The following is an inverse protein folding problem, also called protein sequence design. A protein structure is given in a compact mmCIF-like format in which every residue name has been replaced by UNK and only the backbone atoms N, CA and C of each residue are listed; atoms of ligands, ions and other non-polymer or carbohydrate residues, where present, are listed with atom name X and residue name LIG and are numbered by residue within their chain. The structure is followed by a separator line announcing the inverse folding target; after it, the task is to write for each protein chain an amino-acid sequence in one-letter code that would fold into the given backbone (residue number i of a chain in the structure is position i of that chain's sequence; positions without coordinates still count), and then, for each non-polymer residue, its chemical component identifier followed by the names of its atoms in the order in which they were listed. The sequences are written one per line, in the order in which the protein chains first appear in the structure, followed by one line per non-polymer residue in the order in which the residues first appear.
data_IF_216564776816
#
_entry.id   IF_216564776816
#
_cell.length_a   1.000
_cell.length_b   1.000
_cell.length_c   1.000
_cell.angle_alpha   90.00
_cell.angle_beta   90.00
_cell.angle_gamma   90.00
#
_symmetry.space_group_name_H-M   'P 1'
#
loop_
_entity.id
_entity.type
_entity.pdbx_description
1 polymer ?
#
# COMPACT_ATOMS: atom_id res chain seq x y z
N UNK A 1 6.01 12.81 20.81
CA UNK A 1 4.75 13.61 20.67
C UNK A 1 3.64 13.91 20.70
N UNK A 2 2.72 13.04 20.13
CA UNK A 2 1.53 12.38 20.15
C UNK A 2 1.20 12.28 21.30
N UNK A 3 1.15 11.47 22.32
CA UNK A 3 1.14 11.41 23.58
C UNK A 3 0.75 12.77 24.01
N UNK A 4 1.52 13.12 24.12
CA UNK A 4 1.44 14.88 24.94
C UNK A 4 0.29 15.57 24.20
N UNK A 5 -0.13 15.68 23.02
CA UNK A 5 -1.16 16.47 22.16
C UNK A 5 -2.64 15.23 22.60
N UNK A 6 -2.46 14.33 22.65
CA UNK A 6 -3.40 14.01 22.97
C UNK A 6 -3.99 13.74 24.60
N UNK A 7 -3.33 13.82 25.40
CA UNK A 7 -3.81 14.38 26.49
C UNK A 7 -3.89 15.79 26.31
N UNK A 8 -3.88 16.93 25.85
CA UNK A 8 -4.37 18.23 25.78
C UNK A 8 -5.02 18.04 25.31
N UNK A 9 -6.04 17.44 24.29
CA UNK A 9 -7.15 17.59 23.45
C UNK A 9 -8.02 16.96 24.61
N UNK A 10 -7.98 15.75 25.24
CA UNK A 10 -8.14 14.87 25.86
C UNK A 10 -8.76 16.41 27.40
N UNK A 11 -8.07 17.28 28.24
CA UNK A 11 -8.65 17.64 28.73
C UNK A 11 -9.14 19.16 28.51
N UNK A 12 -9.54 19.19 27.23
CA UNK A 12 -9.50 20.26 26.47
C UNK A 12 -11.32 19.47 26.12
N UNK A 13 -11.59 18.29 26.10
CA UNK A 13 -12.87 17.63 25.69
C UNK A 13 -13.88 17.51 27.01
N UNK A 14 -12.53 17.12 28.12
CA UNK A 14 -13.49 17.01 29.25
C UNK A 14 -13.89 18.03 30.04
N UNK A 15 -12.91 18.95 30.06
CA UNK A 15 -13.35 19.87 30.84
C UNK A 15 -13.33 21.44 30.01
N UNK A 16 -13.68 21.11 29.15
CA UNK A 16 -14.06 22.60 27.67
C UNK A 16 -12.85 23.56 28.25
N UNK A 17 -11.75 22.96 28.57
CA UNK A 17 -10.43 24.11 28.56
C UNK A 17 -10.04 24.63 26.95
N UNK A 18 -10.17 25.71 26.72
CA UNK A 18 -10.06 26.20 25.33
C UNK A 18 -8.25 26.44 25.70
N UNK A 19 -7.55 26.71 27.26
CA UNK A 19 -6.26 26.90 27.50
C UNK A 19 -5.36 24.99 26.58
N UNK A 20 -6.09 24.29 27.19
CA UNK A 20 -5.82 22.85 26.45
C UNK A 20 -5.72 22.88 25.00
N UNK A 21 -6.83 23.02 24.62
CA UNK A 21 -6.99 23.12 23.09
C UNK A 21 -6.16 23.86 22.27
N UNK A 22 -5.35 25.21 22.58
CA UNK A 22 -4.63 26.60 22.20
C UNK A 22 -3.51 25.33 22.50
N UNK A 23 -3.06 24.57 23.80
CA UNK A 23 -1.65 24.39 23.61
C UNK A 23 -1.30 23.36 22.93
N UNK A 24 -2.83 22.27 22.83
CA UNK A 24 -2.57 21.28 21.81
C UNK A 24 -2.15 21.83 20.08
N UNK A 25 -2.93 23.07 19.90
CA UNK A 25 -2.78 23.35 18.60
C UNK A 25 -1.41 23.88 18.52
N UNK A 26 -0.86 24.77 19.11
CA UNK A 26 0.89 25.24 18.98
C UNK A 26 1.52 24.04 19.10
N UNK A 27 1.55 22.59 19.91
CA UNK A 27 2.34 22.12 19.61
C UNK A 27 1.82 21.23 18.72
N UNK A 28 0.43 21.20 17.61
CA UNK A 28 0.76 20.48 16.63
C UNK A 28 1.64 21.43 15.27
N UNK A 29 1.09 22.67 15.06
CA UNK A 29 1.80 23.74 14.53
C UNK A 29 2.81 23.94 14.60
N UNK A 30 3.59 23.75 15.52
CA UNK A 30 5.10 24.35 15.63
C UNK A 30 5.54 22.60 15.33
N UNK A 31 5.72 21.71 15.64
CA UNK A 31 5.78 20.03 15.24
C UNK A 31 6.15 20.64 13.52
N UNK A 32 4.57 21.01 13.01
CA UNK A 32 4.41 20.86 11.28
C UNK A 32 5.14 21.97 10.96
N UNK A 33 5.74 23.37 11.38
CA UNK A 33 6.87 23.92 11.11
C UNK A 33 8.35 23.60 11.21
N UNK A 34 8.64 22.44 12.29
CA UNK A 34 9.67 22.23 12.49
C UNK A 34 10.05 21.08 11.62
N UNK A 35 9.23 20.93 10.61
CA UNK A 35 9.86 19.10 9.82
C UNK A 35 10.55 19.80 8.76
N UNK A 36 12.21 19.28 9.39
CA UNK A 36 13.13 19.19 8.99
C UNK A 36 13.47 18.27 7.91
N UNK A 37 13.94 18.39 6.50
CA UNK A 37 14.03 17.06 5.67
C UNK A 37 15.25 15.98 6.74
N UNK A 38 15.56 16.42 7.39
CA UNK A 38 16.79 15.28 7.96
C UNK A 38 16.71 14.63 9.43
N UNK A 39 15.09 14.79 9.93
CA UNK A 39 15.21 14.09 11.39
C UNK A 39 13.59 13.54 11.34
N UNK A 40 13.32 11.89 10.76
CA UNK A 40 12.28 11.37 11.16
C UNK A 40 11.70 11.31 12.66
N UNK A 41 12.58 11.89 13.19
CA UNK A 41 11.49 10.98 14.82
C UNK A 41 11.10 11.87 15.64
N UNK A 42 10.95 13.10 15.07
CA UNK A 42 10.04 14.51 15.35
C UNK A 42 8.70 14.82 14.70
N UNK A 43 8.31 13.71 13.95
CA UNK A 43 6.99 13.60 13.48
C UNK A 43 5.96 12.82 14.13
N UNK A 44 4.61 13.44 14.21
CA UNK A 44 3.44 13.34 14.90
C UNK A 44 2.54 12.49 13.99
N UNK A 45 1.35 11.96 14.38
CA UNK A 45 0.42 11.09 13.78
C UNK A 45 -0.21 12.42 12.49
N UNK A 46 -0.26 12.40 11.73
CA UNK A 46 -1.50 13.23 10.85
C UNK A 46 -3.09 13.22 11.25
N UNK A 47 -3.05 12.15 11.83
CA UNK A 47 -4.37 12.08 12.31
C UNK A 47 -5.32 13.61 13.82
N UNK A 48 -3.81 13.83 14.18
CA UNK A 48 -3.97 14.57 15.63
C UNK A 48 -4.22 15.86 14.96
N UNK A 49 -4.19 16.09 13.67
CA UNK A 49 -4.73 17.57 13.17
C UNK A 49 -6.34 17.56 12.84
N UNK A 50 -6.87 16.57 12.58
CA UNK A 50 -8.84 15.95 12.58
C UNK A 50 -8.92 16.28 13.86
N UNK A 51 -8.32 15.61 14.86
CA UNK A 51 -9.00 15.56 16.44
C UNK A 51 -8.68 16.77 16.63
N UNK A 52 -7.61 17.80 16.75
CA UNK A 52 -7.77 19.20 16.98
C UNK A 52 -9.10 20.00 16.32
N UNK A 53 -9.04 19.69 14.93
CA UNK A 53 -9.84 20.52 14.30
C UNK A 53 -11.29 20.08 15.01
N UNK A 54 -11.82 18.83 15.13
CA UNK A 54 -12.74 18.84 15.86
C UNK A 54 -13.18 19.35 16.74
N UNK A 55 -12.20 18.85 17.61
CA UNK A 55 -12.41 19.54 19.16
C UNK A 55 -12.72 21.03 19.00
N UNK A 56 -12.00 21.98 18.26
CA UNK A 56 -12.23 23.47 17.94
C UNK A 56 -13.24 23.75 17.47
N UNK A 57 -14.06 22.76 16.74
CA UNK A 57 -15.27 23.11 16.07
C UNK A 57 -16.25 22.97 17.17
N UNK A 58 -15.75 21.67 18.12
CA UNK A 58 -17.14 21.49 19.44
C UNK A 58 -17.04 22.80 20.14
N UNK A 59 -15.44 23.23 20.54
CA UNK A 59 -15.50 24.88 21.23
C UNK A 59 -15.56 26.25 21.17
N UNK A 60 -16.32 26.21 19.49
CA UNK A 60 -16.84 26.78 18.71
C UNK A 60 -15.69 28.37 18.74
N UNK A 61 -14.17 27.24 18.04
CA UNK A 61 -12.87 27.86 17.39
C UNK A 61 -12.52 27.75 16.27
N UNK A 62 -13.71 28.45 15.38
CA UNK A 62 -13.48 28.07 13.61
C UNK A 62 -12.24 27.96 13.45
N UNK A 63 -11.51 29.53 13.85
CA UNK A 63 -10.15 29.51 12.88
C UNK A 63 -8.95 28.37 13.47
N UNK A 64 -8.86 28.16 14.20
CA UNK A 64 -8.03 26.77 14.91
C UNK A 64 -7.70 25.89 14.00
N UNK A 65 -9.62 25.50 13.66
CA UNK A 65 -10.07 24.27 12.79
C UNK A 65 -9.80 24.59 11.54
N UNK A 66 -9.66 25.19 10.77
CA UNK A 66 -9.37 25.59 9.63
C UNK A 66 -7.92 25.91 9.24
N UNK A 67 -7.35 26.32 10.11
CA UNK A 67 -5.67 26.14 10.00
C UNK A 67 -5.20 24.49 10.55
N UNK A 68 -5.87 24.05 11.06
CA UNK A 68 -5.58 22.47 11.33
C UNK A 68 -6.13 21.31 9.82
N UNK A 69 -7.36 21.71 9.58
CA UNK A 69 -7.48 20.83 8.66
C UNK A 69 -6.78 21.44 6.67
N UNK A 70 -6.49 22.83 6.96
CA UNK A 70 -5.59 23.16 5.99
C UNK A 70 -4.34 22.08 5.98
N UNK A 71 -3.54 22.22 6.93
CA UNK A 71 -2.07 21.46 7.57
C UNK A 71 -2.32 20.33 7.17
N UNK A 72 -3.53 19.60 7.44
CA UNK A 72 -4.14 18.29 7.23
C UNK A 72 -3.70 17.78 5.69
N UNK A 73 -4.69 18.43 4.95
CA UNK A 73 -4.24 18.19 3.42
C UNK A 73 -3.04 18.79 2.63
N UNK A 74 -2.89 19.80 3.26
CA UNK A 74 -1.04 20.04 2.60
C UNK A 74 0.16 18.91 2.77
N UNK A 75 -0.17 18.88 4.39
CA UNK A 75 0.34 17.23 4.63
C UNK A 75 0.42 15.85 3.69
N UNK A 76 -0.20 16.19 2.79
CA UNK A 76 -0.58 14.83 2.08
C UNK A 76 -0.59 13.69 2.72
N UNK A 77 -1.18 13.22 3.69
CA UNK A 77 -1.15 11.96 4.53
C UNK A 77 -1.51 10.92 3.65
N UNK A 78 -1.44 9.44 4.66
CA UNK A 78 -2.11 8.63 4.36
C UNK A 78 -3.23 8.78 4.22
N UNK A 79 -4.30 7.85 2.96
CA UNK A 79 -5.92 8.21 3.63
C UNK A 79 -6.30 7.12 4.46
N UNK A 80 -6.94 7.58 5.49
CA UNK A 80 -6.98 6.81 6.73
C UNK A 80 -8.65 7.29 7.08
N UNK A 81 -9.26 6.42 7.91
CA UNK A 81 -10.48 7.41 8.69
C UNK A 81 -10.57 8.65 8.65
N UNK A 82 -9.81 9.37 8.56
CA UNK A 82 -9.72 10.64 9.79
C UNK A 82 -9.87 11.52 8.03
N UNK A 83 -9.92 10.70 6.87
CA UNK A 83 -10.23 11.91 5.51
C UNK A 83 -11.64 11.95 5.35
N UNK A 84 -12.77 11.31 5.67
CA UNK A 84 -13.67 11.50 5.67
C UNK A 84 -14.24 12.45 6.84
N UNK A 85 -13.57 12.62 8.13
CA UNK A 85 -13.58 13.52 9.12
C UNK A 85 -13.51 14.84 8.94
N UNK A 86 -12.21 14.99 8.56
CA UNK A 86 -11.39 16.21 7.68
C UNK A 86 -12.32 16.55 7.07
N UNK A 87 -13.49 15.99 5.57
CA UNK A 87 -14.05 16.60 4.63
C UNK A 87 -15.05 17.12 5.63
N UNK A 88 -15.80 16.65 6.82
CA UNK A 88 -16.99 17.21 7.48
C UNK A 88 -16.46 18.22 8.67
N UNK A 89 -15.55 18.49 9.04
CA UNK A 89 -14.69 19.60 9.79
C UNK A 89 -14.69 20.75 8.21
N UNK A 90 -14.35 20.44 7.38
CA UNK A 90 -14.65 21.41 5.69
C UNK A 90 -16.16 21.97 6.00
N UNK A 91 -17.11 20.89 5.81
CA UNK A 91 -18.06 21.18 5.67
C UNK A 91 -18.90 21.77 6.43
N UNK A 92 -18.59 21.51 7.70
CA UNK A 92 -19.20 22.47 9.27
C UNK A 92 -18.72 24.07 9.25
N UNK A 93 -17.52 24.23 8.55
CA UNK A 93 -16.89 25.36 8.57
C UNK A 93 -17.60 26.23 7.24
N UNK A 94 -17.97 25.67 6.35
CA UNK A 94 -18.54 25.78 5.56
C UNK A 94 -20.03 26.45 5.38
N UNK A 95 -20.38 26.24 6.64
CA UNK A 95 -22.06 26.38 6.94
C UNK A 95 -22.61 27.39 6.43
N UNK A 96 -23.39 27.25 5.30
CA UNK A 96 -24.16 28.29 4.98
C UNK A 96 -24.66 29.23 5.88
N UNK A 97 -24.36 30.57 6.10
CA UNK A 97 -24.46 31.54 7.40
C UNK A 97 -26.21 32.28 6.92
N UNK A 98 -26.35 32.21 5.74
CA UNK A 98 -27.20 32.57 4.95
C UNK A 98 -27.82 32.21 3.38
N UNK A 99 -29.42 32.46 3.21
CA UNK A 99 -29.45 31.98 1.95
C UNK A 99 -28.92 32.83 0.75
N UNK A 100 -28.44 33.92 0.67
CA UNK A 100 -27.77 34.90 -0.41
C UNK A 100 -26.62 34.48 -1.06
N UNK A 101 -25.64 33.36 -0.17
CA UNK A 101 -24.38 33.25 -0.76
C UNK A 101 -24.32 31.65 -0.85
N UNK A 102 -25.01 31.99 -2.59
CA UNK A 102 -25.04 30.64 -3.42
C UNK A 102 -23.97 29.40 -3.38
N UNK A 103 -22.68 30.25 -3.55
CA UNK A 103 -20.57 29.42 -3.58
C UNK A 103 -20.62 28.87 -1.83
N UNK A 104 -20.90 29.54 -0.99
CA UNK A 104 -20.77 28.84 0.29
C UNK A 104 -21.57 27.49 0.26
N UNK A 105 -23.05 27.78 -0.15
CA UNK A 105 -24.00 26.70 -0.33
C UNK A 105 -22.94 24.98 -0.78
N UNK A 106 -23.07 25.67 -2.22
CA UNK A 106 -22.67 24.91 -3.47
C UNK A 106 -21.34 23.91 -2.62
N UNK A 107 -20.04 24.60 -2.72
CA UNK A 107 -18.70 24.55 -1.40
C UNK A 107 -18.92 23.70 -0.10
N UNK A 108 -20.33 24.03 0.83
CA UNK A 108 -20.51 23.01 1.59
C UNK A 108 -21.05 21.77 1.14
N UNK A 109 -21.98 21.30 -0.04
CA UNK A 109 -23.09 20.31 -0.02
C UNK A 109 -21.38 19.56 -1.03
N UNK A 110 -20.60 20.12 -1.62
CA UNK A 110 -19.45 19.34 -1.92
C UNK A 110 -18.85 18.91 -1.37
N UNK A 111 -18.36 19.43 -0.20
CA UNK A 111 -17.98 18.84 1.45
C UNK A 111 -18.39 17.82 1.54
N UNK A 112 -19.97 18.15 1.96
CA UNK A 112 -20.89 16.47 2.80
C UNK A 112 -20.93 15.60 1.72
N UNK A 113 -20.90 15.80 0.76
CA UNK A 113 -20.72 14.80 -0.57
C UNK A 113 -19.19 13.54 -0.70
N UNK A 114 -18.81 14.65 -0.23
CA UNK A 114 -16.93 13.99 0.10
C UNK A 114 -16.78 12.94 1.05
N UNK A 115 -17.36 13.44 1.96
CA UNK A 115 -17.56 12.86 3.56
C UNK A 115 -18.65 11.81 3.45
N UNK A 116 -19.77 11.41 2.91
CA UNK A 116 -20.53 11.25 2.62
C UNK A 116 -19.94 9.41 1.68
N UNK A 117 -19.52 10.18 0.61
CA UNK A 117 -18.51 8.84 -0.01
C UNK A 117 -17.91 8.35 0.25
N UNK A 118 -16.94 9.19 1.11
CA UNK A 118 -15.79 8.51 1.82
C UNK A 118 -16.19 7.35 2.69
N UNK A 119 -17.07 7.66 3.83
CA UNK A 119 -17.93 7.06 4.81
C UNK A 119 -18.53 5.76 4.51
N UNK A 120 -19.51 6.31 2.69
CA UNK A 120 -19.97 5.06 2.38
C UNK A 120 -18.73 3.81 1.57
N UNK A 121 -17.92 4.47 0.91
CA UNK A 121 -16.99 3.76 0.24
C UNK A 121 -16.12 3.41 1.19
N UNK A 122 -15.13 3.23 1.50
CA UNK A 122 -14.23 2.94 2.68
C UNK A 122 -14.84 1.66 3.64
N UNK A 123 -15.39 1.72 4.58
CA UNK A 123 -15.37 0.73 5.76
C UNK A 123 -16.07 -0.61 5.11
N UNK A 124 -16.81 0.12 4.56
CA UNK A 124 -16.88 -1.66 3.42
C UNK A 124 -16.21 -2.00 2.36
N UNK A 125 -15.61 -1.20 1.80
CA UNK A 125 -14.58 -1.61 0.57
C UNK A 125 -13.55 -2.52 1.58
N UNK A 126 -13.14 -1.39 2.08
CA UNK A 126 -11.78 -2.48 3.20
C UNK A 126 -12.07 -3.65 4.08
N UNK A 127 -13.64 -4.30 4.93
CA UNK A 127 -13.62 -4.84 5.15
C UNK A 127 -14.02 -6.14 4.16
N UNK A 128 -14.62 -5.49 3.12
CA UNK A 128 -14.89 -6.85 1.82
C UNK A 128 -12.98 -7.59 1.49
N UNK A 129 -12.24 -6.38 1.36
CA UNK A 129 -11.21 -7.04 0.97
C UNK A 129 -10.18 -7.87 1.82
N UNK A 130 -10.58 -7.60 3.60
CA UNK A 130 -9.75 -8.70 4.57
C UNK A 130 -11.06 -9.51 4.33
N UNK A 131 -11.98 -9.72 4.15
CA UNK A 131 -12.99 -10.66 4.14
C UNK A 131 -12.59 -11.71 3.40
N UNK A 132 -12.86 -11.48 1.82
CA UNK A 132 -12.03 -12.11 0.70
C UNK A 132 -10.60 -12.42 1.04
N UNK A 133 -9.64 -11.75 1.47
CA UNK A 133 -8.01 -12.81 1.64
C UNK A 133 -8.65 -13.43 2.87
N UNK A 134 -9.24 -13.31 3.91
CA UNK A 134 -9.30 -14.22 4.69
C UNK A 134 -9.87 -15.97 4.61
N UNK A 135 -11.08 -15.33 3.62
CA UNK A 135 -12.02 -16.69 2.74
C UNK A 135 -11.02 -17.38 1.82
N UNK A 136 -10.27 -16.62 0.99
CA UNK A 136 -9.27 -17.51 0.40
C UNK A 136 -8.08 -18.15 1.25
N UNK A 137 -7.73 -17.55 2.15
CA UNK A 137 -6.52 -18.35 3.02
C UNK A 137 -7.64 -19.70 4.26
N UNK A 138 -8.69 -19.60 4.12
CA UNK A 138 -9.38 -20.46 4.70
C UNK A 138 -9.56 -21.92 3.59
N UNK A 139 -9.87 -21.14 2.31
CA UNK A 139 -10.64 -22.19 1.24
C UNK A 139 -11.52 -22.04 1.20
N UNK A 140 -12.15 -21.09 1.81
CA UNK A 140 -13.97 -20.70 1.05
C UNK A 140 -14.40 -20.31 0.47
N UNK A 141 -14.08 -20.88 -1.19
CA UNK A 141 -14.05 -20.21 -2.52
C UNK A 141 -15.33 -19.36 -2.95
N UNK A 142 -17.04 -19.92 -2.29
CA UNK A 142 -18.20 -19.38 -2.13
C UNK A 142 -17.90 -18.11 -1.47
N UNK A 143 -17.76 -17.77 -0.59
CA UNK A 143 -17.36 -16.41 0.46
C UNK A 143 -16.14 -15.76 -0.34
N UNK A 144 -15.33 -16.18 -1.04
CA UNK A 144 -13.93 -14.85 -1.61
C UNK A 144 -14.67 -14.65 -3.17
N UNK A 145 -15.64 -15.58 -3.52
CA UNK A 145 -15.96 -15.25 -5.13
C UNK A 145 -17.41 -13.99 -4.71
N UNK A 146 -18.33 -14.09 -3.53
CA UNK A 146 -18.98 -13.31 -3.30
C UNK A 146 -18.65 -12.04 -3.13
N UNK A 147 -17.92 -12.14 -1.87
CA UNK A 147 -16.83 -10.56 -1.73
C UNK A 147 -16.05 -10.02 -2.80
N UNK A 148 -15.45 -10.90 -3.73
CA UNK A 148 -15.14 -10.21 -5.07
C UNK A 148 -15.92 -9.67 -5.86
N UNK A 149 -17.40 -10.05 -6.34
CA UNK A 149 -18.40 -9.63 -6.78
C UNK A 149 -18.95 -8.46 -6.21
N UNK A 150 -18.85 -8.67 -4.98
CA UNK A 150 -19.57 -7.36 -4.17
C UNK A 150 -17.97 -5.91 -4.67
N UNK A 151 -17.30 -6.05 -4.50
CA UNK A 151 -15.71 -5.36 -4.94
C UNK A 151 -16.30 -4.34 -6.23
N UNK A 152 -16.51 -5.91 -7.18
CA UNK A 152 -16.94 -5.11 -7.89
C UNK A 152 -17.91 -3.88 -8.49
N UNK A 153 -19.18 -4.51 -7.46
CA UNK A 153 -20.00 -3.42 -8.19
C UNK A 153 -20.00 -2.25 -7.46
N UNK A 154 -19.15 -1.91 -5.90
CA UNK A 154 -18.71 -0.87 -5.90
C UNK A 154 -17.61 0.15 -6.97
N UNK A 155 -18.47 0.83 -7.84
CA UNK A 155 -17.72 1.89 -8.08
C UNK A 155 -16.65 2.89 -8.00
N UNK A 156 -15.66 1.93 -7.48
CA UNK A 156 -14.38 2.35 -7.15
C UNK A 156 -13.48 2.80 -8.89
N UNK A 157 -12.96 3.86 -8.78
CA UNK A 157 -12.04 4.21 -9.89
C UNK A 157 -10.77 4.41 -9.21
N UNK A 158 -10.33 3.91 -8.39
CA UNK A 158 -8.80 4.08 -7.53
C UNK A 158 -8.19 2.46 -8.65
N UNK A 159 -7.20 3.55 -8.89
CA UNK A 159 -5.96 2.41 -9.52
C UNK A 159 -5.95 1.03 -8.80
N UNK A 160 -5.89 1.54 -6.96
CA UNK A 160 -5.26 0.80 -6.66
C UNK A 160 -5.84 -0.48 -6.20
N UNK A 161 -6.91 -0.01 -5.35
CA UNK A 161 -8.53 -0.57 -5.74
C UNK A 161 -8.24 -1.71 -6.56
N UNK A 162 -8.33 -1.22 -7.91
CA UNK A 162 -8.77 -2.02 -9.17
C UNK A 162 -7.91 -3.03 -9.42
N UNK A 163 -5.98 -2.89 -8.68
CA UNK A 163 -5.14 -3.83 -8.76
C UNK A 163 -5.35 -4.93 -7.89
N UNK A 164 -5.96 -4.31 -6.53
CA UNK A 164 -6.00 -5.28 -5.52
C UNK A 164 -7.30 -6.64 -5.68
N UNK A 165 -8.24 -5.86 -6.24
CA UNK A 165 -9.26 -6.73 -6.72
C UNK A 165 -9.01 -7.71 -7.59
N UNK A 166 -8.03 -7.39 -8.93
CA UNK A 166 -7.12 -8.44 -9.63
C UNK A 166 -6.89 -9.61 -9.18
N UNK A 167 -5.85 -9.29 -8.07
CA UNK A 167 -5.08 -9.88 -7.22
C UNK A 167 -5.82 -11.23 -6.48
N UNK A 168 -7.06 -10.75 -6.06
CA UNK A 168 -7.69 -11.42 -5.49
C UNK A 168 -8.78 -12.54 -6.35
N UNK A 169 -8.77 -11.97 -7.58
CA UNK A 169 -9.54 -12.89 -8.66
C UNK A 169 -8.68 -13.74 -9.50
N UNK A 170 -6.91 -13.66 -9.35
CA UNK A 170 -6.05 -14.90 -9.48
C UNK A 170 -5.40 -16.02 -8.41
N UNK A 171 -5.75 -15.18 -7.23
CA UNK A 171 -5.98 -16.20 -6.16
C UNK A 171 -7.18 -17.17 -6.11
N UNK A 172 -8.12 -16.67 -6.32
CA UNK A 172 -9.23 -17.28 -6.51
C UNK A 172 -9.21 -18.25 -7.74
N UNK A 173 -8.95 -18.24 -8.75
CA UNK A 173 -8.39 -18.65 -9.97
C UNK A 173 -7.45 -19.85 -9.45
N UNK A 174 -6.34 -19.73 -9.61
CA UNK A 174 -5.27 -20.32 -8.56
C UNK A 174 -5.91 -21.43 -7.26
N UNK A 175 -6.48 -21.13 -6.36
CA UNK A 175 -7.53 -21.68 -5.62
C UNK A 175 -7.85 -23.16 -6.52
N UNK A 176 -8.79 -22.97 -7.48
CA UNK A 176 -9.55 -23.85 -7.79
C UNK A 176 -8.57 -25.06 -8.97
N UNK A 177 -7.60 -24.83 -8.87
CA UNK A 177 -6.20 -25.27 -9.61
C UNK A 177 -5.69 -25.65 -9.00
N UNK A 178 -5.83 -26.04 -7.41
CA UNK A 178 -4.72 -26.14 -6.45
C UNK A 178 -4.63 -27.85 -6.29
N UNK A 179 -5.31 -28.21 -6.55
CA UNK A 179 -5.83 -29.85 -6.34
C UNK A 179 -5.44 -30.95 -7.99
N UNK A 180 -5.60 -30.29 -9.19
CA UNK A 180 -5.05 -30.40 -10.49
C UNK A 180 -3.71 -30.23 -10.87
N UNK A 181 -3.01 -29.42 -9.73
CA UNK A 181 -1.47 -29.07 -9.80
C UNK A 181 -0.73 -29.65 -9.06
N UNK A 182 -1.49 -29.92 -8.04
CA UNK A 182 -0.62 -30.83 -6.79
C UNK A 182 -0.32 -32.53 -7.66
N UNK A 183 -1.41 -32.92 -8.69
CA UNK A 183 -1.18 -33.92 -9.47
C UNK A 183 -0.77 -34.05 -10.94
N UNK A 184 -0.47 -32.72 -11.13
CA UNK A 184 0.71 -32.47 -12.62
C UNK A 184 -0.43 -32.56 -13.56
N UNK A 185 -1.87 -31.95 -13.79
CA UNK A 185 -2.57 -32.11 -15.10
C UNK A 185 -1.81 -30.53 -15.36
N UNK A 186 -1.51 -31.35 -16.96
CA UNK A 186 -0.74 -30.42 -17.76
C UNK A 186 -1.61 -29.33 -18.49
N UNK A 187 -2.94 -29.38 -18.02
CA UNK A 187 -3.54 -27.78 -18.46
C UNK A 187 -3.80 -27.08 -17.54
N UNK A 188 -3.94 -27.83 -15.69
CA UNK A 188 -3.71 -26.81 -15.03
C UNK A 188 -2.22 -26.36 -14.67
N UNK A 189 -1.61 -26.60 -14.68
CA UNK A 189 -0.13 -26.12 -15.03
C UNK A 189 -0.03 -25.18 -16.01
N UNK A 190 -0.50 -25.23 -16.95
CA UNK A 190 -0.57 -24.28 -18.05
C UNK A 190 -1.56 -23.23 -17.60
N UNK A 191 -2.31 -22.97 -17.14
CA UNK A 191 -3.36 -22.04 -16.94
C UNK A 191 -2.75 -21.64 -15.82
N UNK A 192 -2.07 -22.38 -14.59
CA UNK A 192 -1.45 -21.54 -13.53
C UNK A 192 -0.51 -20.61 -13.83
N UNK A 193 0.40 -21.17 -14.62
CA UNK A 193 1.54 -20.51 -15.77
C UNK A 193 0.47 -19.28 -16.74
N UNK A 194 -0.40 -19.02 -16.63
CA UNK A 194 -1.09 -17.98 -17.54
C UNK A 194 -1.57 -17.29 -16.42
N UNK A 195 -1.77 -17.33 -15.18
CA UNK A 195 -2.06 -16.58 -14.01
C UNK A 195 -0.83 -15.79 -13.44
N UNK A 196 0.59 -16.56 -13.56
CA UNK A 196 1.68 -16.10 -13.33
C UNK A 196 2.13 -14.50 -14.43
N UNK A 197 2.05 -15.04 -15.88
CA UNK A 197 2.21 -13.94 -16.72
C UNK A 197 1.11 -12.95 -16.83
N UNK A 198 0.01 -12.91 -16.13
CA UNK A 198 -1.04 -12.38 -16.04
C UNK A 198 -0.58 -10.88 -14.92
N UNK A 199 0.23 -12.12 -14.07
CA UNK A 199 0.23 -11.23 -12.35
C UNK A 199 1.64 -10.12 -12.91
N UNK A 200 2.57 -10.57 -13.74
CA UNK A 200 3.67 -10.21 -13.91
C UNK A 200 3.31 -8.63 -14.65
N UNK A 201 2.63 -8.96 -15.71
CA UNK A 201 1.64 -7.54 -16.13
C UNK A 201 1.17 -6.33 -15.19
N UNK A 202 0.34 -7.59 -14.34
CA UNK A 202 -0.03 -6.02 -13.43
C UNK A 202 0.88 -5.77 -12.30
N UNK A 203 2.08 -6.63 -12.23
CA UNK A 203 2.95 -5.57 -10.97
C UNK A 203 3.81 -4.74 -12.05
N UNK A 204 3.74 -5.06 -13.00
CA UNK A 204 4.50 -3.36 -14.09
C UNK A 204 3.72 -2.10 -13.41
N UNK A 205 2.01 -2.42 -13.74
CA UNK A 205 1.00 -2.03 -13.27
C UNK A 205 1.26 -1.07 -12.23
N UNK A 206 1.45 -1.77 -11.04
CA UNK A 206 1.80 -1.43 -9.61
C UNK A 206 3.06 -0.52 -9.71
N UNK A 207 3.92 -1.25 -10.06
CA UNK A 207 5.24 -0.11 -9.67
C UNK A 207 5.20 1.14 -10.66
N UNK A 208 4.20 1.28 -12.02
CA UNK A 208 4.10 2.81 -12.35
C UNK A 208 3.43 3.31 -11.12
N UNK A 209 2.17 2.79 -10.85
CA UNK A 209 1.35 3.65 -9.79
C UNK A 209 2.23 4.18 -8.22
N UNK A 210 3.25 3.63 -8.39
CA UNK A 210 4.47 3.87 -7.13
C UNK A 210 3.50 3.73 -5.93
N UNK A 211 2.54 2.90 -5.63
CA UNK A 211 1.68 2.80 -4.18
C UNK A 211 2.70 1.77 -3.28
N UNK A 212 3.81 1.80 -2.93
CA UNK A 212 4.00 0.37 -1.50
C UNK A 212 3.22 -0.75 -1.85
N UNK A 213 2.11 0.04 -0.92
CA UNK A 213 1.02 -1.26 -0.69
C UNK A 213 0.32 -2.24 -1.18
N UNK A 214 -0.10 -1.71 -2.31
CA UNK A 214 -0.61 -2.47 -3.70
C UNK A 214 0.64 -2.79 -4.20
N UNK A 215 2.07 -2.70 -4.73
CA UNK A 215 3.10 -3.00 -5.03
C UNK A 215 3.30 -5.02 -4.08
N UNK A 216 2.99 -4.45 -2.86
CA UNK A 216 3.57 -5.74 -1.63
C UNK A 216 1.99 -6.82 -2.10
N UNK A 217 1.20 -6.28 -2.20
CA UNK A 217 -0.04 -7.54 -2.60
C UNK A 217 0.39 -7.89 -3.48
N UNK A 218 0.34 -7.55 -4.39
CA UNK A 218 0.67 -7.79 -6.04
C UNK A 218 1.81 -9.14 -5.92
N UNK A 219 2.72 -8.40 -5.23
CA UNK A 219 4.14 -9.61 -5.29
C UNK A 219 3.70 -10.33 -4.41
N UNK A 220 2.98 -10.41 -3.27
CA UNK A 220 2.72 -11.37 -2.09
C UNK A 220 1.65 -12.60 -3.05
N UNK A 221 0.57 -12.38 -3.93
CA UNK A 221 -0.06 -13.26 -4.90
C UNK A 221 0.76 -13.51 -5.88
N UNK A 222 1.52 -12.56 -6.73
CA UNK A 222 2.71 -13.86 -7.45
C UNK A 222 3.67 -14.55 -6.87
N UNK A 223 4.13 -14.22 -5.73
CA UNK A 223 5.00 -15.74 -5.00
C UNK A 223 4.00 -16.14 -4.72
N UNK A 224 2.90 -15.88 -3.57
CA UNK A 224 1.78 -17.40 -3.75
C UNK A 224 1.32 -18.53 -4.87
N UNK A 225 0.97 -17.46 -5.92
CA UNK A 225 0.92 -18.31 -7.02
C UNK A 225 1.92 -19.47 -7.57
N UNK A 226 3.26 -18.82 -7.57
CA UNK A 226 4.25 -19.68 -7.41
C UNK A 226 4.49 -20.77 -6.65
N UNK A 227 4.30 -20.83 -5.67
CA UNK A 227 4.47 -22.09 -5.12
C UNK A 227 4.38 -23.25 -4.99
N UNK A 228 3.36 -23.62 -5.85
CA UNK A 228 2.90 -24.87 -6.23
C UNK A 228 4.18 -25.12 -7.22
N UNK A 229 4.23 -24.28 -8.04
CA UNK A 229 4.70 -24.98 -9.33
C UNK A 229 6.45 -25.18 -9.09
N UNK A 230 7.27 -24.67 -8.20
CA UNK A 230 8.35 -24.79 -7.49
C UNK A 230 9.10 -25.97 -7.38
N UNK A 231 8.83 -27.61 -7.96
CA UNK A 231 8.83 -28.35 -8.56
C UNK A 231 9.72 -28.05 -9.91
N UNK A 232 11.05 -29.00 -9.53
CA UNK A 232 12.45 -28.98 -10.31
C UNK A 232 12.09 -29.00 -11.90
N UNK A 233 11.02 -29.36 -12.55
CA UNK A 233 11.06 -29.16 -14.09
C UNK A 233 10.37 -27.41 -14.76
N UNK A 234 9.66 -27.13 -13.46
CA UNK A 234 9.10 -26.05 -13.49
C UNK A 234 9.34 -24.45 -13.64
N UNK A 235 10.85 -24.38 -12.61
CA UNK A 235 11.46 -23.73 -11.96
C UNK A 235 11.91 -22.43 -12.79
N UNK A 236 12.24 -23.22 -14.52
CA UNK A 236 12.68 -22.31 -15.35
C UNK A 236 11.70 -21.43 -16.16
N UNK A 237 10.50 -21.87 -15.79
CA UNK A 237 9.60 -20.86 -16.04
C UNK A 237 9.33 -19.58 -14.81
N UNK A 238 9.58 -19.78 -13.95
CA UNK A 238 8.97 -19.07 -12.85
C UNK A 238 10.67 -17.66 -12.51
N UNK A 239 11.71 -18.34 -13.18
CA UNK A 239 13.03 -17.71 -12.66
C UNK A 239 12.88 -15.99 -12.97
N UNK A 240 12.23 -15.38 -14.15
CA UNK A 240 12.00 -14.38 -14.73
C UNK A 240 10.77 -13.85 -13.89
N UNK A 241 9.80 -14.20 -13.68
CA UNK A 241 8.46 -13.94 -12.69
C UNK A 241 9.26 -12.96 -11.41
N UNK A 242 10.01 -14.35 -10.49
CA UNK A 242 10.48 -14.23 -9.27
C UNK A 242 11.70 -12.93 -9.11
N UNK A 243 12.45 -13.10 -10.20
CA UNK A 243 13.52 -12.32 -10.21
C UNK A 243 13.10 -10.27 -9.57
N UNK A 244 11.56 -10.61 -10.51
CA UNK A 244 11.20 -9.49 -11.15
C UNK A 244 10.38 -8.98 -9.79
N UNK A 245 9.75 -10.01 -8.66
CA UNK A 245 9.65 -9.47 -7.80
C UNK A 245 10.44 -9.11 -6.49
N UNK A 246 11.83 -9.92 -6.34
CA UNK A 246 12.55 -9.43 -6.06
C UNK A 246 13.29 -8.24 -6.21
N UNK A 247 13.27 -7.67 -7.50
CA UNK A 247 14.17 -6.51 -8.02
C UNK A 247 13.19 -5.33 -7.94
N UNK A 248 11.74 -5.53 -7.35
CA UNK A 248 11.05 -4.45 -7.43
C UNK A 248 10.98 -4.11 -5.63
N UNK A 249 10.46 -5.68 -4.58
CA UNK A 249 10.81 -4.80 -3.37
C UNK A 249 12.07 -4.63 -2.85
N UNK A 250 13.10 -4.98 -4.00
CA UNK A 250 14.73 -4.00 -3.39
C UNK A 250 14.70 -2.59 -3.78
N UNK A 251 14.40 -2.06 -5.02
CA UNK A 251 13.97 -0.87 -5.05
C UNK A 251 13.87 0.37 -3.61
N UNK A 252 14.24 1.28 -3.45
CA UNK A 252 13.78 1.95 -2.88
C UNK A 252 12.64 2.80 -3.06
N UNK A 253 11.00 2.80 -2.80
CA UNK A 253 10.31 3.54 -3.42
C UNK A 253 10.74 5.05 -3.27
N UNK A 254 11.32 5.68 -3.54
CA UNK A 254 11.35 7.45 -3.83
C UNK A 254 10.23 7.81 -4.85
N UNK A 255 9.58 8.69 -4.71
CA UNK A 255 8.94 9.00 -5.69
C UNK A 255 8.94 9.51 -7.10
N UNK A 256 8.26 8.82 -8.37
CA UNK A 256 8.73 8.76 -9.65
C UNK A 256 9.37 10.10 -10.00
N UNK A 257 10.45 9.80 -10.66
CA UNK A 257 10.54 11.47 -11.71
C UNK A 257 9.30 11.76 -12.68
N UNK A 258 9.13 13.18 -12.25
CA UNK A 258 8.52 13.29 -13.37
C UNK A 258 8.55 13.61 -14.77
N UNK A 259 7.53 12.74 -16.17
CA UNK A 259 8.10 12.93 -17.28
C UNK A 259 8.27 14.54 -18.09
N UNK A 260 9.65 15.23 -17.59
CA UNK A 260 9.38 16.45 -18.51
C UNK A 260 10.57 17.17 -18.11
N UNK A 261 11.62 16.69 -19.40
CA UNK A 261 12.79 17.61 -20.31
C UNK A 261 13.00 16.56 -21.30
N UNK A 262 11.87 17.13 -22.36
CA UNK A 262 12.28 17.59 -23.35
C UNK A 262 13.47 18.20 -23.63
N UNK A 263 14.62 18.02 -23.71
CA UNK A 263 15.74 18.77 -24.63
C UNK A 263 15.85 18.94 -25.34
N UNK A 264 15.14 19.20 -26.65
CA UNK A 264 15.55 19.42 -28.12
C UNK A 264 17.15 19.95 -28.71
N UNK A 265 18.35 19.36 -29.45
CA UNK A 265 18.69 19.93 -30.50
C UNK A 265 20.07 19.97 -29.73
N UNK A 266 21.15 18.86 -30.30
CA UNK A 266 21.88 19.92 -31.22
C UNK A 266 23.14 19.11 -32.43
N UNK A 267 22.69 18.95 -33.71
CA UNK A 267 23.72 18.50 -34.49
C UNK A 267 25.25 18.83 -34.28
N UNK A 268 26.20 17.77 -34.40
CA UNK A 268 27.58 17.51 -35.08
C UNK A 268 28.04 16.27 -34.56
N UNK A 269 28.46 15.36 -35.71
CA UNK A 269 28.95 16.04 -37.06
C UNK A 269 30.22 14.81 -37.18
N UNK A 270 29.68 13.82 -38.33
CA UNK A 270 30.42 12.49 -38.34
C UNK A 270 31.84 12.64 -38.72
N UNK A 271 32.81 11.65 -38.47
CA UNK A 271 33.94 11.16 -39.40
C UNK A 271 34.33 9.95 -38.34
N UNK A 272 34.02 8.85 -39.06
CA UNK A 272 35.37 8.02 -38.93
C UNK A 272 35.86 7.47 -40.97
N UNK A 273 37.03 6.77 -41.29
CA UNK A 273 37.94 6.11 -40.57
C UNK A 273 39.36 6.04 -40.84
N UNK A 274 40.14 5.48 -40.11
CA UNK A 274 41.42 4.83 -40.77
C UNK A 274 41.72 3.46 -39.93
N UNK A 275 42.13 3.01 -40.52
CA UNK A 275 42.45 1.57 -40.01
C UNK A 275 44.15 1.51 -39.84
N UNK A 276 44.46 0.26 -39.62
CA UNK A 276 45.59 -0.33 -39.35
C UNK A 276 46.68 0.08 -38.13
N UNK A 277 47.26 -1.13 -37.48
CA UNK A 277 47.42 -2.92 -37.48
C UNK A 277 48.05 -3.56 -36.17
N UNK A 278 48.28 -4.42 -36.37
CA UNK A 278 49.23 -5.45 -35.78
C UNK A 278 49.47 -5.80 -34.42
N UNK A 279 49.63 -7.19 -34.18
CA UNK A 279 50.53 -8.06 -33.21
C UNK A 279 50.23 -7.72 -31.87
N UNK A 280 49.96 -9.10 -31.42
CA UNK A 280 50.05 -9.43 -29.92
C UNK A 280 51.20 -9.89 -29.34
N UNK A 281 51.48 -11.20 -28.45
CA UNK A 281 50.47 -11.42 -27.32
C UNK A 281 51.58 -11.60 -26.50
N UNK A 282 51.19 -11.54 -24.82
CA UNK A 282 51.12 -12.40 -23.73
C UNK A 282 50.77 -12.30 -22.75
N UNK A 283 49.70 -12.67 -22.19
CA UNK A 283 49.12 -12.92 -20.93
C UNK A 283 49.67 -14.68 -20.37
N UNK A 284 49.90 -14.77 -19.21
CA UNK A 284 50.79 -15.75 -18.63
C UNK A 284 49.59 -16.17 -17.49
N UNK A 285 50.01 -17.76 -17.43
CA UNK A 285 49.27 -18.37 -16.13
C UNK A 285 49.36 -17.85 -14.86
N UNK A 286 47.94 -17.97 -14.13
CA UNK A 286 47.86 -18.41 -13.03
C UNK A 286 46.29 -19.16 -12.53
N UNK A 287 46.24 -20.61 -12.51
CA UNK A 287 45.20 -21.28 -11.22
C UNK A 287 45.46 -20.93 -10.12
N UNK A 288 44.04 -20.33 -9.62
CA UNK A 288 43.92 -20.61 -8.37
C UNK A 288 42.48 -21.05 -8.19
N UNK A 289 42.72 -22.66 -7.86
CA UNK A 289 41.07 -23.03 -7.15
C UNK A 289 41.00 -22.45 -5.62
N UNK A 290 39.37 -22.60 -5.52
CA UNK A 290 39.37 -22.66 -4.02
C UNK A 290 38.75 -24.03 -3.42
N UNK A 291 38.87 -24.67 -2.44
CA UNK A 291 38.74 -25.99 -1.99
C UNK A 291 37.21 -26.08 -1.42
N UNK A 292 37.23 -26.93 -0.75
CA UNK A 292 35.36 -27.50 -0.59
C UNK A 292 34.99 -27.52 0.50
N UNK A 293 33.67 -26.82 0.96
CA UNK A 293 32.74 -27.00 1.82
C UNK A 293 32.68 -27.87 2.48
N UNK A 294 32.57 -27.57 3.96
CA UNK A 294 32.07 -29.37 4.98
C UNK A 294 30.62 -29.15 5.12
N UNK A 295 30.23 -30.39 5.22
CA UNK A 295 28.80 -30.66 5.13
C UNK A 295 27.88 -30.60 6.48
N UNK A 296 26.77 -31.14 6.62
CA UNK A 296 25.75 -31.16 8.13
C UNK A 296 25.70 -31.79 8.94
N UNK A 297 25.56 -31.20 10.27
CA UNK A 297 25.46 -31.50 11.42
C UNK A 297 24.41 -31.93 11.33
N UNK A 298 24.02 -33.47 11.82
CA UNK A 298 22.36 -34.05 12.47
C UNK A 298 22.55 -33.84 14.38
N UNK A 299 21.53 -33.54 14.43
CA UNK A 299 21.09 -33.72 15.60
C UNK A 299 19.28 -33.85 15.76
N UNK A 300 18.52 -34.24 16.17
CA UNK A 300 18.06 -35.47 17.19
C UNK A 300 16.87 -35.19 17.87
N UNK A 301 16.01 -35.90 17.27
CA UNK A 301 14.23 -36.17 17.43
C UNK A 301 14.18 -36.10 18.91
N UNK A 302 13.44 -35.73 19.20
CA UNK A 302 12.34 -36.62 20.42
C UNK A 302 11.36 -35.54 20.60
N UNK A 303 10.02 -35.96 21.40
CA UNK A 303 8.88 -35.34 21.56
C UNK A 303 7.93 -34.94 22.40
N UNK A 304 7.12 -34.16 22.60
CA UNK A 304 6.18 -33.90 23.96
C UNK A 304 5.35 -32.99 23.45
N UNK A 305 3.67 -32.73 24.09
CA UNK A 305 3.01 -33.60 24.45
C UNK A 305 1.85 -33.60 23.95
N UNK A 306 0.36 -33.83 23.20
CA UNK A 306 -1.15 -33.54 23.12
C UNK A 306 -2.03 -33.05 24.30
N UNK A 307 -2.36 -32.12 24.43
CA UNK A 307 -3.52 -31.83 25.23
C UNK A 307 -4.88 -31.25 24.48
N UNK A 308 -5.58 -32.63 24.35
CA UNK A 308 -7.29 -32.91 24.43
C UNK A 308 -7.53 -31.92 25.54
N UNK A 309 -8.60 -30.83 25.46
CA UNK A 309 -9.74 -30.38 25.88
C UNK A 309 -11.01 -30.82 25.41
N UNK A 310 -11.31 -31.76 26.13
CA UNK A 310 -13.20 -31.58 25.72
C UNK A 310 -14.08 -30.98 26.40
N UNK A 311 -14.91 -30.08 26.28
CA UNK A 311 -16.10 -29.52 26.79
C UNK A 311 -17.37 -30.75 26.83
N UNK A 312 -17.72 -30.45 28.22
CA UNK A 312 -19.04 -31.06 28.14
C UNK A 312 -19.80 -30.07 28.21
N UNK A 313 -21.25 -30.27 27.55
CA UNK A 313 -22.25 -28.91 27.85
C UNK A 313 -23.20 -29.33 29.48
N UNK A 314 -24.13 -28.59 30.03
CA UNK A 314 -25.06 -29.11 30.76
C UNK A 314 -26.07 -27.48 29.88
#
# INVERSE_FOLDING_TARGET
MDLVITQELAHAESQQDAASLQRAYQLIKSANLGKSEFDPTESFSPDLFVLCAEQALKMGQPDVSEDCIQMYFKAKGPVTQFLGRAHLCRAQLCAPKSTENLEEFENCVTQYMKAINFAKGEPRILLLFELARLSLTLKCEQISSDCISDLKKIDSQDPGKLIEIKCLEYELEALGLESKVKVYVRAAVEAQLNIVRRLDITLQRAVRLGDPGVIHVVCTTQWNTCLPLLQHNLRHHLRKPLANVADVLEKPHGPAPLPGAHGNGAHRGGRGPAGAGHVAPAEGHASGRPGPLPGPAQDGLQPAVSVHQAVPVP
#
